data_IF_453408555175
#
_entry.id   IF_453408555175
#
_cell.length_a   1.000
_cell.length_b   1.000
_cell.length_c   1.000
_cell.angle_alpha   90.00
_cell.angle_beta   90.00
_cell.angle_gamma   90.00
#
_symmetry.space_group_name_H-M   'P 1'
#
loop_
_entity.id
_entity.type
_entity.pdbx_description
1 polymer ?
#
# COMPACT_ATOMS: atom_id res chain seq x y z
N UNK A 1 1.33 8.35 -3.91
CA UNK A 1 1.81 7.27 -4.74
C UNK A 1 1.44 6.37 -5.75
N UNK A 2 0.12 5.66 -5.47
CA UNK A 2 -0.51 4.88 -6.61
C UNK A 2 -0.86 5.53 -7.91
N UNK A 3 -0.94 7.09 -8.04
CA UNK A 3 -1.65 8.49 -9.11
C UNK A 3 -0.30 8.08 -9.55
N UNK A 4 1.15 7.96 -9.10
CA UNK A 4 2.36 8.10 -9.77
C UNK A 4 2.92 7.20 -10.79
N UNK A 5 2.07 5.81 -10.32
CA UNK A 5 2.58 4.88 -11.35
C UNK A 5 1.04 4.90 -12.46
N UNK A 6 0.28 5.40 -12.19
CA UNK A 6 -0.61 5.51 -13.53
C UNK A 6 -1.74 4.78 -13.57
N UNK A 7 -1.33 3.65 -12.75
CA UNK A 7 -2.71 2.29 -12.30
C UNK A 7 -4.22 3.20 -11.81
N UNK A 8 -5.48 3.19 -12.37
CA UNK A 8 -6.74 3.15 -12.05
C UNK A 8 -7.58 2.41 -12.52
N UNK A 9 -9.05 2.22 -11.93
CA UNK A 9 -10.10 2.05 -12.67
C UNK A 9 -9.74 1.50 -14.12
N UNK A 10 -9.51 2.57 -14.88
CA UNK A 10 -9.45 2.46 -16.34
C UNK A 10 -8.34 1.38 -16.60
N UNK A 11 -7.54 1.28 -15.67
CA UNK A 11 -6.21 0.43 -16.49
C UNK A 11 -6.72 -0.92 -16.65
N UNK A 12 -6.22 -1.79 -17.70
CA UNK A 12 -6.53 -3.01 -18.53
C UNK A 12 -5.96 -3.81 -17.38
N UNK A 13 -7.13 -5.00 -17.37
CA UNK A 13 -6.62 -5.67 -16.57
C UNK A 13 -6.91 -5.56 -15.21
N UNK A 14 -7.61 -4.42 -14.28
CA UNK A 14 -7.36 -3.77 -13.12
C UNK A 14 -8.55 -4.41 -12.73
N UNK A 15 -8.60 -5.04 -11.63
CA UNK A 15 -9.97 -5.37 -11.01
C UNK A 15 -9.97 -4.42 -10.02
N UNK A 16 -11.20 -4.12 -9.38
CA UNK A 16 -11.79 -3.95 -7.59
C UNK A 16 -10.93 -4.85 -6.92
N UNK A 17 -9.96 -4.94 -5.95
CA UNK A 17 -10.12 -6.36 -4.94
C UNK A 17 -10.96 -6.31 -3.31
N UNK A 18 -10.73 -6.67 -2.35
CA UNK A 18 -11.68 -6.50 -1.41
C UNK A 18 -11.02 -5.26 -0.90
N UNK A 19 -11.81 -4.53 -0.63
CA UNK A 19 -11.69 -2.92 0.43
C UNK A 19 -10.72 -3.70 1.64
N UNK A 20 -9.90 -2.75 1.68
CA UNK A 20 -8.71 -3.02 3.25
C UNK A 20 -9.12 -2.13 4.21
N UNK A 21 -9.58 -2.96 5.10
CA UNK A 21 -10.72 -1.96 6.32
C UNK A 21 -9.65 -2.08 7.18
N UNK A 22 -9.08 -1.20 7.76
CA UNK A 22 -8.23 -0.76 8.95
C UNK A 22 -8.75 -1.17 10.64
N UNK A 23 -8.18 -1.09 11.32
CA UNK A 23 -9.06 -0.91 12.51
C UNK A 23 -9.63 -0.09 13.52
N UNK A 24 -9.50 1.05 12.61
CA UNK A 24 -10.53 1.66 12.48
C UNK A 24 -12.02 2.30 11.72
N UNK A 25 -12.59 0.95 11.16
CA UNK A 25 -13.27 0.61 9.90
C UNK A 25 -13.10 1.50 8.63
N UNK A 26 -12.39 2.06 8.78
CA UNK A 26 -11.61 2.95 6.93
C UNK A 26 -11.40 1.41 6.21
N UNK A 27 -12.30 1.93 5.02
CA UNK A 27 -12.63 1.20 4.11
C UNK A 27 -11.28 1.85 2.80
N UNK A 28 -10.53 0.96 1.96
CA UNK A 28 -9.48 1.47 0.92
C UNK A 28 -9.96 1.14 -0.31
N UNK A 29 -9.79 1.58 -1.39
CA UNK A 29 -10.53 0.70 -3.14
C UNK A 29 -8.73 0.11 -3.11
N UNK A 30 -8.77 -1.22 -3.27
CA UNK A 30 -7.67 -1.74 -3.38
C UNK A 30 -7.72 -2.08 -5.00
N UNK A 31 -6.75 -1.59 -5.83
CA UNK A 31 -6.94 -2.36 -7.10
C UNK A 31 -5.62 -2.85 -7.50
N UNK A 32 -5.92 -4.18 -8.14
CA UNK A 32 -5.50 -5.39 -8.33
C UNK A 32 -4.88 -5.61 -9.98
N UNK A 33 -3.78 -5.73 -10.30
CA UNK A 33 -3.19 -5.40 -11.78
C UNK A 33 -2.34 -6.74 -11.88
N UNK A 34 -2.44 -7.54 -12.48
CA UNK A 34 -1.72 -8.48 -12.68
C UNK A 34 -0.32 -8.69 -14.00
N UNK A 35 0.73 -8.99 -14.12
CA UNK A 35 1.59 -9.14 -15.11
C UNK A 35 1.96 -7.47 -15.45
N UNK A 36 2.86 -6.97 -14.67
CA UNK A 36 2.97 -5.64 -14.93
C UNK A 36 4.35 -5.76 -15.16
N UNK A 37 5.15 -5.37 -15.82
CA UNK A 37 6.33 -4.93 -15.80
C UNK A 37 6.80 -3.19 -15.46
N UNK A 38 8.00 -2.98 -14.69
CA UNK A 38 8.17 -1.90 -14.10
C UNK A 38 9.51 -1.55 -14.37
N UNK A 39 9.39 -0.19 -15.59
CA UNK A 39 10.39 0.06 -16.16
C UNK A 39 11.06 1.58 -15.87
N UNK A 40 11.96 1.32 -15.35
CA UNK A 40 12.77 2.78 -15.17
C UNK A 40 13.87 2.72 -16.04
N UNK A 41 14.95 4.20 -15.87
CA UNK A 41 16.16 3.88 -16.79
C UNK A 41 17.33 3.17 -16.60
N UNK A 42 16.73 2.25 -14.93
CA UNK A 42 18.18 1.24 -14.82
C UNK A 42 17.69 0.36 -14.62
N UNK A 43 17.00 -0.28 -14.25
CA UNK A 43 16.08 -1.42 -14.45
C UNK A 43 14.70 -1.87 -14.90
N UNK A 44 14.65 -3.16 -15.28
CA UNK A 44 13.32 -3.84 -15.93
C UNK A 44 12.92 -4.43 -14.95
N UNK A 45 11.96 -5.00 -14.33
CA UNK A 45 11.87 -5.78 -13.52
C UNK A 45 10.09 -6.20 -13.93
N UNK A 46 9.78 -7.66 -13.78
CA UNK A 46 8.45 -7.91 -14.06
C UNK A 46 8.13 -8.79 -12.76
N UNK A 47 6.44 -7.97 -12.22
CA UNK A 47 5.91 -8.57 -11.37
C UNK A 47 4.66 -9.04 -11.51
N UNK A 48 4.09 -10.65 -11.26
CA UNK A 48 3.45 -11.15 -11.82
C UNK A 48 1.87 -10.35 -11.10
N UNK A 49 2.22 -9.82 -10.07
CA UNK A 49 0.78 -9.26 -9.47
C UNK A 49 1.60 -8.01 -8.78
N UNK A 50 0.84 -6.86 -9.09
CA UNK A 50 0.88 -5.32 -8.21
C UNK A 50 -0.58 -5.26 -7.61
N UNK A 51 -0.40 -4.54 -6.01
CA UNK A 51 -1.39 -4.12 -5.58
C UNK A 51 -1.39 -2.70 -5.44
N UNK A 52 -2.03 -1.56 -5.80
CA UNK A 52 -2.50 -0.41 -6.00
C UNK A 52 -3.23 -0.27 -4.76
N UNK A 53 -3.21 0.86 -4.21
CA UNK A 53 -4.28 1.58 -2.90
C UNK A 53 -3.71 2.94 -2.94
N UNK A 54 -5.21 3.90 -3.00
CA UNK A 54 -5.38 5.00 -3.13
C UNK A 54 -5.46 5.70 -1.43
N UNK A 55 -4.48 6.35 -1.08
CA UNK A 55 -4.29 6.57 0.07
C UNK A 55 -4.83 8.07 0.37
N UNK A 56 -5.59 8.97 -1.02
CA UNK A 56 -5.96 10.21 -0.66
C UNK A 56 -7.06 10.85 0.23
N UNK A 57 -8.12 9.76 0.11
CA UNK A 57 -9.35 9.67 1.17
C UNK A 57 -8.87 9.55 2.59
N UNK A 58 -7.65 8.61 2.56
CA UNK A 58 -7.00 8.12 3.77
C UNK A 58 -6.35 9.53 4.28
N UNK A 59 -5.56 10.62 3.20
CA UNK A 59 -4.99 11.17 3.63
C UNK A 59 -6.07 12.41 4.19
N UNK A 60 -6.69 12.76 3.58
CA UNK A 60 -7.75 13.64 3.37
C UNK A 60 -8.58 13.52 4.80
N UNK A 61 -8.57 12.82 5.14
CA UNK A 61 -9.62 12.48 6.64
C UNK A 61 -8.74 12.42 8.04
N UNK A 62 -7.65 12.06 8.34
CA UNK A 62 -6.71 12.12 8.74
C UNK A 62 -6.11 13.81 8.93
N UNK A 63 -6.07 14.64 8.06
CA UNK A 63 -5.61 15.76 7.77
C UNK A 63 -4.48 16.17 7.69
N UNK A 64 -3.71 14.94 6.63
CA UNK A 64 -2.17 14.60 7.15
C UNK A 64 -1.87 13.47 5.87
N UNK A 65 -0.93 14.68 5.18
CA UNK A 65 -0.17 13.57 4.02
C UNK A 65 -0.10 11.71 4.37
N UNK A 66 -0.77 10.49 4.15
CA UNK A 66 -0.07 9.52 4.26
C UNK A 66 1.42 9.04 2.73
N UNK A 67 2.35 8.78 3.24
CA UNK A 67 3.46 8.76 2.61
C UNK A 67 3.19 7.30 2.28
N UNK A 68 2.61 6.04 2.74
CA UNK A 68 2.75 4.84 2.09
C UNK A 68 1.95 3.82 3.23
N UNK A 69 2.52 2.28 3.12
CA UNK A 69 2.12 1.38 4.19
C UNK A 69 3.36 0.67 4.41
N UNK A 70 3.38 0.27 5.34
CA UNK A 70 4.88 -0.55 5.47
C UNK A 70 3.94 -2.10 5.88
N UNK A 71 4.60 -3.01 4.54
CA UNK A 71 4.14 -4.29 4.60
C UNK A 71 4.57 -5.52 5.81
N UNK A 72 3.64 -6.42 5.52
CA UNK A 72 4.48 -7.97 5.83
C UNK A 72 5.21 -8.11 5.37
N UNK A 73 5.89 -8.33 4.45
CA UNK A 73 7.33 -8.49 3.83
C UNK A 73 8.42 -7.72 3.98
N UNK A 74 7.93 -6.55 4.94
CA UNK A 74 9.33 -5.85 5.88
C UNK A 74 9.31 -5.99 7.00
N UNK A 75 7.75 -6.55 7.71
CA UNK A 75 7.92 -6.52 9.03
C UNK A 75 8.21 -8.04 9.23
N UNK A 76 8.17 -9.05 8.13
CA UNK A 76 8.12 -10.24 8.85
C UNK A 76 10.06 -10.96 9.18
N UNK A 77 10.66 -10.02 8.67
CA UNK A 77 11.80 -10.13 9.48
C UNK A 77 12.24 -9.58 11.08
N UNK A 78 11.07 -9.28 11.67
CA UNK A 78 11.09 -8.37 12.60
C UNK A 78 10.19 -8.44 14.18
N UNK A 79 10.40 -8.90 15.30
CA UNK A 79 9.51 -8.69 16.09
C UNK A 79 9.30 -7.40 16.52
N UNK A 80 7.88 -7.07 16.17
CA UNK A 80 7.16 -6.10 16.15
C UNK A 80 6.52 -5.97 17.61
N UNK A 81 7.08 -4.40 17.97
CA UNK A 81 6.09 -4.02 19.41
C UNK A 81 5.45 -2.81 18.88
N UNK A 82 4.05 -3.15 19.78
CA UNK A 82 2.64 -1.71 19.52
C UNK A 82 2.66 -1.46 20.42
N UNK A 83 3.39 -0.23 21.02
CA UNK A 83 3.04 0.45 22.31
C UNK A 83 2.24 1.68 22.28
N UNK A 84 0.95 1.46 22.67
CA UNK A 84 -0.18 3.09 22.39
C UNK A 84 -0.05 4.06 23.17
N UNK A 85 0.63 3.84 24.76
CA UNK A 85 0.66 4.48 25.60
C UNK A 85 1.35 5.28 25.59
N UNK A 86 2.96 4.52 25.22
CA UNK A 86 3.79 5.17 24.62
C UNK A 86 3.94 6.07 23.39
N UNK A 87 2.93 5.56 22.45
CA UNK A 87 3.09 6.18 21.05
C UNK A 87 4.15 5.58 20.29
N UNK A 88 4.68 4.36 20.54
CA UNK A 88 6.07 4.23 19.85
C UNK A 88 5.84 2.98 19.31
N UNK A 89 6.42 2.29 17.81
CA UNK A 89 6.54 1.10 17.50
C UNK A 89 7.79 0.99 17.24
N UNK A 90 8.55 -0.49 18.02
CA UNK A 90 9.48 -1.32 18.13
C UNK A 90 9.50 -2.10 17.37
N UNK A 91 10.86 -2.32 16.76
CA UNK A 91 11.26 -3.30 15.51
C UNK A 91 12.47 -4.16 16.31
N UNK A 92 12.62 -5.49 16.79
CA UNK A 92 13.85 -6.01 17.20
C UNK A 92 13.80 -7.81 16.24
N UNK A 93 15.34 -7.49 15.81
CA UNK A 93 15.74 -8.73 15.23
C UNK A 93 15.94 -10.44 16.23
#
# INVERSE_FOLDING_TARGET
MAANLGVNEKTPGAKVDLGIAGVGGLEGVVLRVPNVTFKTAKNTEAFPQVISIDLKEISKMIGTEVAGVVGFDFLEDYKVTLDYYAAEVRLSK
#
